data_IF_602820962628
#
_entry.id   IF_602820962628
#
_cell.length_a   1.000
_cell.length_b   1.000
_cell.length_c   1.000
_cell.angle_alpha   90.00
_cell.angle_beta   90.00
_cell.angle_gamma   90.00
#
_symmetry.space_group_name_H-M   'P 1'
#
loop_
_entity.id
_entity.type
_entity.pdbx_description
1 polymer ?
#
# COMPACT_ATOMS: atom_id res chain seq x y z
N UNK A 1 -0.81 -15.00 16.91
CA UNK A 1 -0.30 -15.66 18.16
C UNK A 1 0.66 -16.36 18.67
N UNK A 2 0.75 -17.19 19.79
CA UNK A 2 2.23 -17.87 20.03
C UNK A 2 1.95 -19.16 19.23
N UNK A 3 0.90 -19.57 19.13
CA UNK A 3 1.34 -21.12 17.61
C UNK A 3 1.74 -20.28 16.28
N UNK A 4 1.76 -19.14 15.76
CA UNK A 4 2.11 -18.79 14.77
C UNK A 4 3.59 -18.99 14.37
N UNK A 5 4.17 -17.50 15.72
CA UNK A 5 5.28 -17.64 16.10
C UNK A 5 6.05 -18.98 16.45
N UNK A 6 5.55 -19.83 16.95
CA UNK A 6 6.34 -21.80 17.18
C UNK A 6 6.06 -21.84 15.49
N UNK A 7 5.32 -21.95 15.11
CA UNK A 7 5.09 -22.50 13.22
C UNK A 7 6.60 -21.32 12.49
N UNK A 8 6.53 -20.17 12.71
CA UNK A 8 7.42 -19.12 11.92
C UNK A 8 8.80 -19.62 12.82
N UNK A 9 9.13 -20.34 13.88
CA UNK A 9 10.18 -20.35 14.41
C UNK A 9 10.84 -21.98 13.70
N UNK A 10 10.00 -22.81 13.61
CA UNK A 10 10.23 -24.58 13.13
C UNK A 10 10.66 -24.32 11.66
N UNK A 11 9.59 -23.59 10.86
CA UNK A 11 10.33 -23.32 9.48
C UNK A 11 11.72 -22.48 9.34
N UNK A 12 11.93 -21.67 10.15
CA UNK A 12 12.86 -20.53 9.75
C UNK A 12 14.19 -21.87 10.25
N UNK A 13 13.72 -22.98 11.71
CA UNK A 13 14.82 -23.42 12.26
C UNK A 13 15.22 -24.47 11.08
N UNK A 14 14.36 -25.01 10.60
CA UNK A 14 14.58 -26.47 9.72
C UNK A 14 14.59 -25.83 7.91
N UNK A 15 14.59 -24.98 7.48
CA UNK A 15 14.94 -24.42 6.30
C UNK A 15 13.33 -24.79 5.44
N UNK A 16 13.16 -25.10 6.30
CA UNK A 16 11.49 -25.43 5.17
C UNK A 16 10.85 -24.25 4.80
N UNK A 17 10.14 -23.93 3.54
CA UNK A 17 9.53 -23.00 3.25
C UNK A 17 8.06 -23.16 3.95
N UNK A 18 7.51 -21.92 4.16
CA UNK A 18 6.27 -21.76 5.18
C UNK A 18 5.56 -21.10 3.92
N UNK A 19 4.16 -21.80 3.77
CA UNK A 19 3.22 -20.68 2.78
C UNK A 19 1.94 -20.73 3.67
N UNK A 20 2.07 -18.95 4.04
CA UNK A 20 0.96 -18.46 5.33
C UNK A 20 0.45 -18.12 4.34
N UNK A 21 -1.03 -18.82 5.21
CA UNK A 21 -2.59 -18.46 4.60
C UNK A 21 -2.96 -17.45 5.56
N UNK A 22 -2.40 -17.17 6.46
CA UNK A 22 -3.08 -16.35 7.94
C UNK A 22 -3.04 -14.65 6.87
N UNK A 23 -2.27 -14.24 6.60
CA UNK A 23 -1.75 -13.02 5.54
C UNK A 23 -2.93 -12.83 4.54
N UNK A 24 -2.83 -13.58 3.19
CA UNK A 24 -4.36 -13.36 2.50
C UNK A 24 -5.31 -13.57 2.74
N UNK A 25 -5.72 -14.29 4.11
CA UNK A 25 -6.89 -14.95 4.63
C UNK A 25 -7.81 -13.41 5.28
N UNK A 26 -6.31 -12.91 6.09
CA UNK A 26 -6.81 -12.28 6.71
C UNK A 26 -7.80 -10.89 7.14
N UNK A 27 -7.81 -10.98 5.27
CA UNK A 27 -8.65 -9.17 4.96
C UNK A 27 -10.01 -9.57 4.69
N UNK A 28 -10.40 -11.20 5.10
CA UNK A 28 -11.26 -11.17 4.48
C UNK A 28 -12.30 -12.88 5.48
N UNK A 29 -12.75 -11.91 6.92
CA UNK A 29 -13.17 -12.80 7.76
C UNK A 29 -14.31 -13.78 7.48
N UNK A 30 -14.94 -13.09 6.64
CA UNK A 30 -16.65 -13.75 6.29
C UNK A 30 -15.98 -15.41 5.33
N UNK A 31 -15.29 -15.27 4.79
CA UNK A 31 -15.20 -16.63 4.24
C UNK A 31 -14.34 -18.01 4.92
N UNK A 32 -14.67 -17.26 6.24
CA UNK A 32 -14.49 -18.40 6.95
C UNK A 32 -16.15 -19.18 7.93
N UNK A 33 -17.34 -19.43 7.34
CA UNK A 33 -18.37 -19.77 7.03
C UNK A 33 -18.47 -20.04 8.81
N UNK A 34 -18.02 -20.85 8.88
CA UNK A 34 -18.35 -21.87 10.57
C UNK A 34 -16.98 -21.44 11.50
N UNK A 35 -16.37 -20.31 10.76
CA UNK A 35 -14.87 -19.71 11.63
C UNK A 35 -13.70 -20.57 11.27
N UNK A 36 -13.83 -21.94 10.69
CA UNK A 36 -12.77 -22.72 10.30
C UNK A 36 -12.68 -23.38 8.93
N UNK A 37 -13.62 -23.59 8.32
CA UNK A 37 -13.53 -23.70 6.77
C UNK A 37 -13.46 -22.72 6.06
N UNK A 38 -12.72 -22.62 4.92
CA UNK A 38 -13.33 -21.26 4.04
C UNK A 38 -14.36 -21.87 3.12
N UNK A 39 -14.89 -21.14 2.71
CA UNK A 39 -15.87 -21.12 1.73
C UNK A 39 -15.25 -20.87 0.08
N UNK A 40 -15.36 -21.26 -1.03
CA UNK A 40 -15.57 -21.46 -2.46
C UNK A 40 -14.72 -20.15 -2.56
N UNK A 41 -14.55 -19.00 -2.09
CA UNK A 41 -13.70 -17.85 -2.43
C UNK A 41 -12.22 -18.24 -1.23
N UNK A 42 -12.77 -18.45 -0.45
CA UNK A 42 -11.41 -18.30 0.71
C UNK A 42 -10.49 -19.61 0.11
N UNK A 43 -11.24 -20.83 -0.27
CA UNK A 43 -10.28 -21.81 -1.19
C UNK A 43 -9.85 -21.46 -2.11
N UNK A 44 -10.29 -20.55 -2.96
CA UNK A 44 -9.23 -20.03 -4.20
C UNK A 44 -8.13 -19.30 -3.88
N UNK A 45 -8.09 -18.34 -2.89
CA UNK A 45 -7.32 -17.70 -1.99
C UNK A 45 -6.10 -18.55 -1.62
N UNK A 46 -6.54 -19.66 -1.12
CA UNK A 46 -5.50 -20.53 -1.05
C UNK A 46 -4.93 -21.46 -1.54
N UNK A 47 -5.73 -21.91 -2.67
CA UNK A 47 -5.20 -22.45 -3.74
C UNK A 47 -4.27 -21.35 -4.75
N UNK A 48 -4.52 -20.10 -4.94
CA UNK A 48 -3.47 -18.78 -5.32
C UNK A 48 -2.32 -19.07 -4.80
N UNK A 49 -2.27 -18.43 -3.16
CA UNK A 49 -1.18 -18.68 -2.51
C UNK A 49 -0.14 -19.91 -2.79
N UNK A 50 -0.57 -21.02 -2.93
CA UNK A 50 -0.25 -22.61 -2.69
C UNK A 50 0.18 -22.34 -4.39
N UNK A 51 -0.29 -21.97 -5.15
CA UNK A 51 0.13 -22.18 -6.63
C UNK A 51 1.40 -21.01 -6.57
N UNK A 52 1.44 -19.72 -6.18
CA UNK A 52 2.21 -18.46 -6.37
C UNK A 52 3.48 -19.23 -5.36
N UNK A 53 3.31 -19.62 -4.32
CA UNK A 53 4.33 -20.41 -3.51
C UNK A 53 5.53 -21.51 -3.90
N UNK A 54 4.77 -22.31 -4.75
CA UNK A 54 5.40 -23.43 -5.38
C UNK A 54 5.61 -22.68 -7.11
N UNK A 55 5.35 -21.96 -7.60
CA UNK A 55 5.91 -21.69 -9.31
C UNK A 55 6.70 -19.98 -9.40
N UNK A 56 6.74 -19.16 -8.11
CA UNK A 56 7.33 -18.05 -8.14
C UNK A 56 6.51 -17.01 -8.64
N UNK A 57 5.05 -17.13 -9.13
CA UNK A 57 4.72 -16.10 -9.86
C UNK A 57 3.61 -15.65 -8.89
N UNK A 58 4.26 -14.21 -8.57
CA UNK A 58 3.33 -13.34 -7.89
C UNK A 58 2.42 -12.88 -8.18
N UNK A 59 2.28 -12.57 -10.08
CA UNK A 59 1.80 -11.74 -11.34
C UNK A 59 2.48 -10.13 -11.42
N UNK A 60 3.80 -11.01 -11.21
CA UNK A 60 5.06 -9.47 -11.77
C UNK A 60 4.98 -8.39 -10.89
N UNK A 61 5.22 -7.57 -11.25
CA UNK A 61 6.02 -6.26 -10.50
C UNK A 61 4.59 -5.58 -9.91
N UNK A 62 4.38 -5.41 -8.51
CA UNK A 62 3.09 -4.78 -8.06
C UNK A 62 3.46 -3.77 -6.75
N UNK A 63 3.31 -2.77 -7.05
CA UNK A 63 3.26 -1.29 -6.29
C UNK A 63 1.77 -1.09 -5.39
N UNK A 64 2.12 -1.15 -3.77
CA UNK A 64 0.99 -0.16 -3.32
C UNK A 64 -0.04 1.03 -4.00
N UNK A 65 -1.06 1.70 -3.49
CA UNK A 65 -1.75 2.44 -3.89
C UNK A 65 -1.16 4.04 -3.88
N UNK A 66 -0.19 3.84 -2.22
CA UNK A 66 0.17 4.86 -1.90
C UNK A 66 1.35 5.47 -2.81
N UNK A 67 1.90 4.60 -4.11
CA UNK A 67 2.87 5.03 -5.02
C UNK A 67 2.00 5.92 -6.51
N UNK A 68 1.86 6.54 -6.29
CA UNK A 68 1.27 7.24 -7.33
C UNK A 68 1.82 8.67 -7.43
N UNK A 69 1.73 8.85 -8.84
CA UNK A 69 1.91 10.57 -9.68
C UNK A 69 1.82 11.95 -8.39
N UNK A 70 3.13 13.14 -8.09
CA UNK A 70 2.67 13.80 -6.98
C UNK A 70 2.17 13.47 -5.38
N UNK A 71 3.13 12.40 -5.28
CA UNK A 71 3.40 11.82 -4.22
C UNK A 71 4.80 12.84 -3.21
N UNK A 72 4.49 12.34 -2.25
CA UNK A 72 5.47 13.18 -1.20
C UNK A 72 5.95 12.03 -0.22
N UNK A 73 7.51 11.84 -0.80
CA UNK A 73 8.50 11.28 0.61
C UNK A 73 8.84 11.59 1.91
N UNK A 74 9.00 11.51 2.43
CA UNK A 74 9.37 11.92 3.82
C UNK A 74 10.80 12.38 3.89
N UNK A 75 11.36 13.39 3.78
CA UNK A 75 12.45 13.83 4.08
C UNK A 75 13.65 13.69 4.75
N UNK A 76 14.67 13.76 4.99
CA UNK A 76 15.64 13.38 6.36
C UNK A 76 15.77 12.19 6.78
N UNK A 77 15.27 11.17 6.56
CA UNK A 77 15.15 9.63 6.93
C UNK A 77 15.20 8.69 5.85
N UNK A 78 16.06 7.74 5.96
CA UNK A 78 15.63 6.06 5.02
C UNK A 78 14.19 5.93 4.27
N UNK A 79 14.95 6.53 2.75
CA UNK A 79 13.38 5.88 2.10
C UNK A 79 13.27 4.20 1.87
N UNK A 80 12.71 4.00 2.45
CA UNK A 80 12.08 2.11 2.10
C UNK A 80 11.19 2.23 0.68
N UNK A 81 11.40 1.44 0.14
CA UNK A 81 10.78 1.39 -1.30
C UNK A 81 10.38 -0.25 -0.73
N UNK A 82 9.14 -0.61 -1.23
CA UNK A 82 9.20 -2.03 -1.29
C UNK A 82 7.66 -2.46 -1.71
N UNK A 83 7.29 -3.66 -2.30
CA UNK A 83 6.14 -4.29 -3.33
C UNK A 83 6.34 -5.62 -3.21
N UNK A 84 5.83 -6.20 -4.49
CA UNK A 84 5.74 -7.45 -4.40
C UNK A 84 6.33 -7.63 -5.87
N UNK A 85 7.10 -8.89 -6.29
CA UNK A 85 7.55 -9.44 -7.83
C UNK A 85 7.66 -10.88 -7.88
N UNK A 86 7.39 -10.86 -8.93
CA UNK A 86 7.98 -12.71 -8.80
C UNK A 86 8.87 -12.79 -8.24
N UNK A 87 9.09 -14.28 -7.63
CA UNK A 87 10.45 -14.81 -6.32
C UNK A 87 11.40 -15.33 -7.32
N UNK A 88 12.32 -14.02 -7.12
CA UNK A 88 13.37 -13.97 -7.75
C UNK A 88 14.07 -12.79 -8.27
N UNK A 89 12.38 -12.33 -8.94
CA UNK A 89 13.25 -11.29 -9.56
C UNK A 89 14.05 -10.23 -9.37
N UNK A 90 15.20 -9.08 -9.78
CA UNK A 90 15.88 -8.59 -9.31
C UNK A 90 14.63 -7.32 -10.07
N UNK A 91 15.00 -6.48 -8.83
CA UNK A 91 13.72 -5.33 -8.40
C UNK A 91 15.30 -4.16 -8.74
N UNK A 92 15.03 -2.70 -9.14
CA UNK A 92 15.78 -2.01 -9.12
C UNK A 92 15.11 -0.91 -8.97
N UNK A 93 15.16 0.10 -7.75
CA UNK A 93 14.88 1.20 -7.51
C UNK A 93 15.16 2.59 -7.35
N UNK A 94 14.97 3.51 -8.47
CA UNK A 94 15.88 5.06 -8.48
C UNK A 94 14.98 6.23 -8.20
N UNK A 95 15.53 7.11 -7.68
CA UNK A 95 15.40 8.08 -7.69
C UNK A 95 16.24 9.47 -7.57
N UNK A 96 16.44 10.80 -8.17
CA UNK A 96 17.53 11.24 -8.00
C UNK A 96 18.79 10.56 -8.40
N UNK A 97 20.04 10.83 -7.75
CA UNK A 97 21.10 10.51 -8.04
C UNK A 97 21.43 8.55 -7.54
N UNK A 98 20.25 8.47 -6.64
CA UNK A 98 20.34 6.92 -5.73
C UNK A 98 19.91 6.23 -6.58
N UNK A 99 20.46 5.07 -6.75
CA UNK A 99 19.88 3.56 -7.29
C UNK A 99 20.21 2.64 -6.01
N UNK A 100 19.19 1.35 -6.18
CA UNK A 100 19.31 0.57 -5.20
C UNK A 100 18.62 -0.65 -5.63
N UNK A 101 19.28 -1.82 -5.82
CA UNK A 101 18.95 -3.05 -6.16
C UNK A 101 18.29 -4.22 -5.11
N UNK A 102 17.49 -4.78 -5.08
CA UNK A 102 17.30 -6.15 -4.03
C UNK A 102 16.77 -7.48 -4.94
N UNK A 103 16.48 -8.15 -4.64
CA UNK A 103 15.40 -9.56 -5.14
C UNK A 103 14.46 -9.82 -4.24
N UNK A 104 13.16 -10.08 -5.24
CA UNK A 104 12.07 -10.65 -4.21
C UNK A 104 12.16 -12.00 -3.50
N UNK A 105 11.83 -12.04 -2.23
CA UNK A 105 12.02 -13.32 -2.08
C UNK A 105 11.00 -14.62 -2.26
N UNK A 106 11.23 -15.50 -2.28
CA UNK A 106 10.26 -17.08 -1.84
C UNK A 106 8.48 -16.27 -2.04
N UNK A 107 8.30 -15.51 -1.37
CA UNK A 107 7.24 -14.93 -1.16
C UNK A 107 6.71 -13.90 -1.97
N UNK A 108 7.56 -13.64 -2.91
CA UNK A 108 7.67 -12.59 -3.76
C UNK A 108 7.68 -11.07 -3.26
N UNK A 109 7.87 -11.39 -1.57
CA UNK A 109 7.86 -9.50 -1.21
C UNK A 109 9.52 -8.93 -1.51
N UNK A 110 9.79 -8.00 -1.52
CA UNK A 110 11.13 -7.31 -1.74
C UNK A 110 10.46 -6.12 -1.15
N UNK A 111 12.09 -5.41 -0.96
CA UNK A 111 12.52 -4.08 -0.10
C UNK A 111 13.32 -3.68 -0.55
N UNK A 112 13.75 -2.16 -0.62
CA UNK A 112 14.87 -1.90 -0.52
C UNK A 112 14.50 -0.73 0.35
N UNK A 113 16.03 -0.09 0.68
CA UNK A 113 15.99 1.11 1.60
C UNK A 113 17.48 2.35 1.02
N UNK A 114 16.55 3.37 0.23
CA UNK A 114 17.75 4.67 -0.07
C UNK A 114 18.24 5.55 0.86
N UNK A 115 19.35 5.96 0.65
CA UNK A 115 19.57 6.52 1.78
C UNK A 115 18.68 8.24 1.35
N UNK A 116 18.57 9.15 2.71
CA UNK A 116 17.50 10.34 2.74
C UNK A 116 17.15 11.25 1.59
N UNK A 117 16.59 11.81 1.29
CA UNK A 117 16.21 12.70 0.45
C UNK A 117 16.19 14.07 1.29
N UNK A 118 16.50 14.97 0.99
CA UNK A 118 16.46 16.68 1.87
C UNK A 118 15.62 16.82 1.01
N UNK A 119 14.44 18.16 1.38
CA UNK A 119 13.88 18.38 1.00
C UNK A 119 14.24 19.28 -0.42
N UNK A 120 13.03 18.98 -1.14
CA UNK A 120 13.30 19.51 -2.99
C UNK A 120 12.26 18.62 -3.79
N UNK A 121 12.57 18.45 -5.13
CA UNK A 121 11.53 18.13 -6.18
C UNK A 121 11.36 19.20 -6.82
N UNK A 122 11.02 18.99 -8.36
CA UNK A 122 10.24 17.41 -8.12
C UNK A 122 11.49 16.26 -8.72
N UNK A 123 11.27 15.27 -8.25
CA UNK A 123 11.66 13.99 -8.72
C UNK A 123 10.68 12.98 -9.68
N UNK A 124 12.13 11.98 -10.21
CA UNK A 124 10.89 10.76 -11.12
C UNK A 124 11.28 9.35 -10.18
N UNK A 125 10.63 8.85 -9.42
CA UNK A 125 10.78 7.37 -8.96
C UNK A 125 10.82 6.54 -9.70
N UNK A 126 11.41 5.59 -9.84
CA UNK A 126 11.44 4.18 -10.58
C UNK A 126 11.16 3.32 -10.38
N UNK A 127 10.91 2.00 -10.38
CA UNK A 127 11.05 0.61 -9.80
C UNK A 127 10.56 0.13 -11.28
N UNK A 128 11.61 -0.74 -11.14
CA UNK A 128 11.67 -2.21 -12.41
C UNK A 128 12.29 -3.49 -11.99
N UNK A 129 11.63 -4.20 -13.10
CA UNK A 129 12.32 -5.41 -12.99
C UNK A 129 12.83 -5.60 -14.18
N UNK A 130 13.65 -6.63 -14.71
CA UNK A 130 14.06 -7.30 -16.29
C UNK A 130 13.04 -7.33 -17.12
N UNK A 131 11.35 -7.08 -16.83
CA UNK A 131 10.24 -7.76 -17.42
C UNK A 131 9.38 -5.77 -18.00
N UNK A 132 9.54 -5.44 -16.40
CA UNK A 132 8.34 -4.60 -16.41
C UNK A 132 8.88 -3.26 -15.03
N UNK A 133 8.05 -2.02 -15.41
CA UNK A 133 8.40 -1.15 -14.74
C UNK A 133 6.99 -0.12 -14.01
N UNK A 134 7.56 0.60 -13.11
CA UNK A 134 6.33 1.98 -12.86
C UNK A 134 7.52 3.04 -13.05
N UNK A 135 7.04 4.29 -13.21
CA UNK A 135 7.45 5.39 -13.13
C UNK A 135 6.51 6.80 -12.79
N UNK A 136 6.84 7.23 -11.31
CA UNK A 136 6.02 8.31 -11.05
C UNK A 136 6.83 9.38 -11.18
N UNK A 137 6.09 10.55 -11.50
CA UNK A 137 6.21 11.69 -11.76
C UNK A 137 6.42 12.79 -10.77
N UNK A 138 6.32 13.99 -10.49
CA UNK A 138 6.49 14.76 -10.49
C UNK A 138 6.45 14.69 -8.60
N UNK A 139 7.18 13.77 -8.20
CA UNK A 139 7.34 13.53 -6.77
C UNK A 139 8.18 14.02 -5.67
N UNK A 140 7.84 14.51 -4.65
CA UNK A 140 8.55 15.75 -3.84
C UNK A 140 9.20 14.65 -2.41
N UNK A 141 10.24 15.47 -2.20
CA UNK A 141 10.77 15.13 -0.87
C UNK A 141 10.20 16.14 0.02
N UNK A 142 9.47 15.91 1.20
CA UNK A 142 9.04 16.94 2.35
C UNK A 142 8.54 16.67 3.44
N UNK A 143 7.71 17.03 4.06
CA UNK A 143 7.34 16.91 5.39
C UNK A 143 5.76 15.99 5.16
N UNK A 144 5.52 14.79 5.61
CA UNK A 144 4.89 13.60 5.26
C UNK A 144 3.64 13.99 7.18
N UNK A 145 2.42 14.38 6.88
CA UNK A 145 1.66 14.46 8.06
C UNK A 145 0.03 13.36 7.47
N UNK A 146 -0.03 12.32 8.44
CA UNK A 146 -1.08 11.33 8.96
C UNK A 146 -1.97 12.51 9.75
N UNK A 147 -3.01 12.26 8.77
CA UNK A 147 -4.51 13.28 9.33
C UNK A 147 -5.33 11.93 9.67
N UNK A 148 -5.51 11.79 11.08
CA UNK A 148 -6.87 10.72 11.12
C UNK A 148 -7.54 11.61 12.08
N UNK A 149 -9.21 11.54 12.08
CA UNK A 149 -10.02 11.41 13.73
C UNK A 149 -11.04 11.33 12.71
N UNK A 150 -12.15 11.91 13.32
CA UNK A 150 -13.66 12.05 13.12
C UNK A 150 -13.68 13.09 12.61
N UNK A 151 -15.33 14.06 12.70
CA UNK A 151 -16.19 14.48 11.99
C UNK A 151 -15.10 15.78 11.48
N UNK A 152 -14.41 16.49 12.10
CA UNK A 152 -13.63 17.33 11.97
C UNK A 152 -12.63 17.30 11.05
N UNK A 153 -11.59 16.11 10.35
CA UNK A 153 -10.95 15.53 9.60
C UNK A 153 -11.90 15.29 8.14
N UNK A 154 -13.28 15.17 8.46
CA UNK A 154 -13.89 15.53 6.82
C UNK A 154 -14.41 16.34 6.98
N UNK A 155 -14.05 17.66 7.44
CA UNK A 155 -14.83 19.42 7.38
C UNK A 155 -13.90 19.74 6.56
N UNK A 156 -14.57 20.42 5.40
CA UNK A 156 -14.10 20.81 4.25
C UNK A 156 -14.02 22.33 4.62
N UNK A 157 -12.83 23.13 3.93
CA UNK A 157 -12.57 24.01 3.60
C UNK A 157 -13.72 25.10 3.27
N UNK A 158 -14.73 24.53 2.26
CA UNK A 158 -15.83 25.28 1.95
C UNK A 158 -16.84 25.61 2.66
N UNK A 159 -16.85 24.47 4.25
CA UNK A 159 -17.75 24.75 5.63
C UNK A 159 -17.01 25.35 6.42
N UNK A 160 -15.93 26.13 6.53
CA UNK A 160 -15.54 27.05 7.29
C UNK A 160 -15.96 28.10 7.13
N UNK A 161 -16.71 29.27 8.32
CA UNK A 161 -16.95 30.35 8.04
C UNK A 161 -15.75 31.61 7.72
N UNK A 162 -14.56 30.91 7.46
CA UNK A 162 -13.28 32.02 6.60
C UNK A 162 -13.43 31.24 5.34
N UNK A 163 -14.24 30.43 4.47
CA UNK A 163 -14.18 29.49 3.26
C UNK A 163 -14.39 30.67 2.44
N UNK A 164 -14.97 32.08 1.94
CA UNK A 164 -14.50 32.99 1.16
C UNK A 164 -13.37 33.69 0.61
N UNK A 165 -12.76 33.78 1.90
CA UNK A 165 -11.47 34.38 2.28
C UNK A 165 -10.17 33.59 1.55
N UNK A 166 -10.65 32.56 2.16
CA UNK A 166 -8.97 31.04 1.85
C UNK A 166 -9.49 30.55 0.96
N UNK A 167 -10.36 29.99 0.46
CA UNK A 167 -10.73 29.41 -0.73
C UNK A 167 -9.50 29.79 -1.84
N UNK A 168 -10.05 30.89 -2.42
CA UNK A 168 -8.93 31.70 -3.37
C UNK A 168 -7.34 32.05 -3.41
N UNK A 169 -7.15 31.38 -1.86
CA UNK A 169 -5.65 31.26 -1.73
C UNK A 169 -5.11 29.88 -1.30
N UNK A 170 -6.05 28.87 -1.22
CA UNK A 170 -5.78 27.37 -0.87
C UNK A 170 -5.07 26.83 -2.42
N UNK A 171 -4.18 27.50 -2.84
CA UNK A 171 -3.41 27.05 -3.96
C UNK A 171 -2.30 26.70 -3.99
N UNK A 172 -1.47 25.52 -3.26
CA UNK A 172 -0.03 25.71 -3.53
C UNK A 172 0.59 24.24 -4.00
N UNK A 173 1.25 24.37 -4.90
CA UNK A 173 1.98 23.48 -5.54
C UNK A 173 3.18 22.50 -4.81
N UNK A 174 2.96 23.12 -3.69
CA UNK A 174 4.33 22.27 -3.04
C UNK A 174 3.76 21.39 -1.40
N UNK A 175 1.98 22.05 -1.34
CA UNK A 175 1.13 21.05 -0.52
C UNK A 175 0.74 19.98 -1.43
N UNK A 176 0.54 18.90 -1.14
CA UNK A 176 -0.03 17.72 -1.68
C UNK A 176 -1.11 16.96 -0.94
N UNK A 177 -1.89 16.13 -1.12
CA UNK A 177 -3.16 15.82 -0.40
C UNK A 177 -3.62 14.39 -1.18
N UNK A 178 -3.03 13.33 -0.13
CA UNK A 178 -3.83 12.10 -0.47
C UNK A 178 -4.79 11.49 0.59
N UNK A 179 -6.10 11.79 -0.28
CA UNK A 179 -7.19 11.87 0.38
C UNK A 179 -7.90 10.73 0.05
N UNK A 180 -7.72 9.73 1.42
CA UNK A 180 -8.53 8.16 1.51
C UNK A 180 -9.31 8.29 1.39
N UNK A 181 -10.07 7.95 0.24
CA UNK A 181 -11.85 8.29 0.39
C UNK A 181 -12.33 6.87 0.61
N UNK A 182 -12.88 6.66 1.87
CA UNK A 182 -13.65 5.24 2.12
C UNK A 182 -14.59 5.62 1.15
N UNK A 183 -15.59 4.43 0.35
CA UNK A 183 -16.14 4.26 -0.49
C UNK A 183 -17.98 4.41 0.54
N UNK A 184 -17.82 4.04 1.22
CA UNK A 184 -18.88 4.34 2.20
C UNK A 184 -18.95 4.95 3.70
N UNK A 185 -19.89 5.35 3.45
CA UNK A 185 -19.79 6.68 4.76
C UNK A 185 -20.15 5.19 6.04
N UNK A 186 -18.98 5.09 6.92
CA UNK A 186 -19.41 4.38 8.22
C UNK A 186 -20.33 4.31 8.79
N UNK A 187 -21.00 5.93 9.30
CA UNK A 187 -22.15 5.96 9.69
C UNK A 187 -23.27 5.62 8.92
N UNK A 188 -23.59 5.45 8.07
CA UNK A 188 -24.53 5.25 7.09
C UNK A 188 -25.00 4.00 6.76
N UNK A 189 -23.94 3.03 6.87
CA UNK A 189 -24.20 1.46 6.10
C UNK A 189 -24.21 0.53 7.49
N UNK A 190 -25.68 -0.07 7.99
CA UNK A 190 -25.18 -1.17 8.85
C UNK A 190 -24.06 -2.03 8.32
N UNK A 191 -23.57 -2.63 9.20
CA UNK A 191 -22.61 -3.83 8.67
C UNK A 191 -23.07 -4.83 8.10
N UNK A 192 -23.64 -4.56 7.25
CA UNK A 192 -23.82 -5.90 6.09
C UNK A 192 -22.42 -6.34 6.04
N UNK A 193 -22.83 -8.44 5.44
CA UNK A 193 -21.54 -8.97 5.09
C UNK A 193 -20.75 -8.59 4.08
N UNK A 194 -21.55 -8.18 2.91
CA UNK A 194 -21.03 -7.47 1.31
C UNK A 194 -19.95 -6.57 1.70
N UNK A 195 -20.41 -5.04 3.24
CA UNK A 195 -19.98 -4.14 3.26
C UNK A 195 -18.56 -4.65 3.94
N UNK A 196 -18.70 -5.51 5.00
CA UNK A 196 -17.35 -5.86 5.11
C UNK A 196 -16.41 -6.41 4.84
N UNK A 197 -16.92 -7.60 3.38
CA UNK A 197 -16.14 -8.10 2.55
C UNK A 197 -15.51 -6.61 2.04
N UNK A 198 -16.24 -5.74 1.27
CA UNK A 198 -15.34 -4.72 0.29
C UNK A 198 -14.39 -4.14 1.24
N UNK A 199 -14.57 -3.90 2.43
CA UNK A 199 -13.84 -3.49 3.35
C UNK A 199 -12.09 -4.56 3.35
N UNK A 200 -12.77 -5.18 3.84
CA UNK A 200 -11.56 -6.93 3.65
C UNK A 200 -10.73 -7.01 1.80
N UNK A 201 -11.12 -6.53 0.93
CA UNK A 201 -10.40 -6.25 0.28
C UNK A 201 -9.66 -5.31 -0.51
N UNK A 202 -10.04 -4.56 0.43
CA UNK A 202 -8.89 -3.24 0.28
C UNK A 202 -9.55 -2.77 -0.97
N UNK A 203 -10.74 -2.77 -0.80
CA UNK A 203 -11.42 -1.86 -2.29
C UNK A 203 -12.04 -0.49 -1.12
N UNK A 204 -11.64 -0.69 0.28
CA UNK A 204 -12.66 0.62 1.11
C UNK A 204 -12.20 2.01 0.39
N UNK A 205 -10.88 2.00 -0.37
CA UNK A 205 -10.29 2.93 -0.73
C UNK A 205 -9.96 3.02 -2.33
N UNK A 206 -10.93 3.26 -2.39
CA UNK A 206 -11.23 3.62 -4.19
C UNK A 206 -10.56 5.08 -4.93
N UNK A 207 -9.86 5.08 -6.00
CA UNK A 207 -9.45 6.09 -6.75
C UNK A 207 -8.30 7.17 -5.70
N UNK A 208 -7.66 6.74 -4.96
CA UNK A 208 -7.17 7.39 -4.71
C UNK A 208 -5.64 7.89 -4.94
N UNK A 209 -5.68 8.65 -5.04
CA UNK A 209 -4.02 9.44 -5.30
C UNK A 209 -3.71 10.95 -4.95
N UNK A 210 -2.19 11.34 -5.07
CA UNK A 210 -1.92 12.31 -4.94
C UNK A 210 -2.17 13.53 -5.53
N UNK A 211 -2.87 14.40 -5.00
CA UNK A 211 -3.02 15.64 -5.29
C UNK A 211 -2.63 16.58 -5.10
N UNK A 212 -2.00 17.99 -6.15
CA UNK A 212 -2.07 18.87 -5.82
C UNK A 212 -2.58 20.15 -4.39
N UNK A 213 -2.75 20.71 -4.12
CA UNK A 213 -3.85 21.69 -3.42
C UNK A 213 -3.95 22.58 -4.35
N UNK A 214 -6.08 22.44 -4.48
CA UNK A 214 -6.26 23.14 -5.15
C UNK A 214 -7.72 23.49 -4.23
N UNK A 215 -8.71 24.62 -5.07
CA UNK A 215 -9.90 24.98 -4.13
C UNK A 215 -10.73 23.86 -4.97
#
# INVERSE_FOLDING_TARGET
GEIQLAIENVARYTGVQLIDFHEPLYPYPFILTDAVHPDPEGAFIMAQTVYSAITGDYGGLKMSLLYTDNMVLQRDVPLTVQGIANAGDRVTVSIADRQMKTKAGLNGKWSVTLPPLKAGGPYTLKISTDETGFQYQNVLAGEVWLCSGQSNMEFMLKQASTARADIPRAVDQQLRLYDMKARWRTNAVEWEANVLDSLNHLQYYKDTEWKNCTP
#
